data_IF_355735650264
#
_entry.id   IF_355735650264
#
_cell.length_a   1.000
_cell.length_b   1.000
_cell.length_c   1.000
_cell.angle_alpha   90.00
_cell.angle_beta   90.00
_cell.angle_gamma   90.00
#
_symmetry.space_group_name_H-M   'P 1'
#
loop_
_entity.id
_entity.type
_entity.pdbx_description
1 polymer ?
#
# COMPACT_ATOMS: atom_id res chain seq x y z
N UNK A 1 66.89 3.00 22.08
CA UNK A 1 65.59 2.57 22.90
C UNK A 1 64.54 2.67 21.71
N UNK A 2 64.53 1.08 21.75
CA UNK A 2 63.72 0.09 22.19
C UNK A 2 62.05 0.41 21.52
N UNK A 3 62.02 -0.83 21.04
CA UNK A 3 59.91 -1.46 20.90
C UNK A 3 59.71 -1.39 22.33
N UNK A 4 58.29 -1.57 22.55
CA UNK A 4 57.63 -2.89 22.77
C UNK A 4 56.18 -2.50 21.82
N UNK A 5 55.46 -4.12 21.86
CA UNK A 5 55.50 -5.66 21.74
C UNK A 5 54.22 -6.14 21.18
N UNK A 6 54.38 -7.86 20.43
CA UNK A 6 53.61 -8.38 20.57
C UNK A 6 52.85 -9.32 21.13
N UNK A 7 51.35 -9.48 21.62
CA UNK A 7 50.60 -10.01 22.25
C UNK A 7 49.14 -9.85 22.48
N UNK A 8 48.59 -11.00 22.09
CA UNK A 8 48.20 -12.57 21.40
C UNK A 8 47.10 -13.19 21.42
N UNK A 9 46.95 -13.99 20.99
CA UNK A 9 45.34 -14.53 20.92
C UNK A 9 44.47 -15.09 21.84
N UNK A 10 43.68 -15.14 22.18
CA UNK A 10 42.74 -16.26 22.74
C UNK A 10 40.93 -16.46 22.22
N UNK A 11 40.87 -17.62 21.76
CA UNK A 11 40.12 -18.23 21.50
C UNK A 11 38.74 -17.83 22.47
N UNK A 12 37.29 -17.90 22.36
CA UNK A 12 36.34 -17.82 23.37
C UNK A 12 34.91 -17.97 22.73
N UNK A 13 35.23 -19.29 22.20
CA UNK A 13 33.69 -19.92 21.87
C UNK A 13 32.46 -20.15 23.11
N UNK A 14 31.56 -18.79 23.04
CA UNK A 14 30.30 -19.30 23.86
C UNK A 14 29.12 -18.80 23.31
N UNK A 15 29.09 -19.58 22.40
CA UNK A 15 27.06 -19.17 21.93
C UNK A 15 26.10 -19.86 22.59
N UNK A 16 25.37 -18.95 23.56
CA UNK A 16 24.15 -19.72 24.31
C UNK A 16 23.34 -20.46 23.09
N UNK A 17 23.57 -22.00 23.55
CA UNK A 17 22.70 -22.66 22.62
C UNK A 17 20.82 -22.81 22.52
N UNK A 18 20.55 -22.55 21.38
CA UNK A 18 19.31 -22.54 21.28
C UNK A 18 18.66 -24.32 21.44
N UNK A 19 17.48 -24.23 21.70
CA UNK A 19 16.65 -25.92 22.37
C UNK A 19 16.62 -25.92 20.65
N UNK A 20 16.21 -27.60 20.77
CA UNK A 20 16.11 -28.10 19.35
C UNK A 20 14.03 -27.84 19.46
N UNK A 21 14.00 -27.44 17.77
CA UNK A 21 12.05 -27.75 18.22
C UNK A 21 12.02 -28.66 17.56
N UNK A 22 10.93 -30.04 18.32
CA UNK A 22 10.38 -31.06 17.92
C UNK A 22 9.78 -30.91 16.47
N UNK A 23 9.79 -32.01 15.66
CA UNK A 23 8.73 -31.90 14.60
C UNK A 23 7.77 -32.64 14.94
N UNK A 24 6.58 -31.95 14.26
CA UNK A 24 4.89 -33.14 14.20
C UNK A 24 4.55 -32.07 12.72
N UNK A 25 4.71 -33.30 12.21
CA UNK A 25 3.44 -34.07 11.98
C UNK A 25 1.97 -33.86 11.02
N UNK A 26 1.54 -34.10 10.07
CA UNK A 26 0.52 -33.93 9.46
C UNK A 26 -0.56 -34.88 9.41
N UNK A 27 -1.96 -35.09 9.29
CA UNK A 27 -2.65 -34.29 8.22
C UNK A 27 -3.79 -33.64 8.71
N UNK A 28 -5.19 -33.11 8.11
CA UNK A 28 -5.85 -34.17 7.44
C UNK A 28 -6.24 -33.15 5.87
N UNK A 29 -6.97 -34.27 4.86
CA UNK A 29 -7.56 -33.54 3.70
C UNK A 29 -9.16 -33.44 3.70
N UNK A 30 -9.21 -31.91 2.78
CA UNK A 30 -10.28 -31.71 1.51
C UNK A 30 -11.69 -32.01 2.54
N UNK A 31 -12.87 -31.04 2.33
CA UNK A 31 -13.97 -31.73 2.32
C UNK A 31 -14.88 -29.93 1.89
N UNK A 32 -15.91 -30.47 1.43
CA UNK A 32 -17.15 -29.76 1.13
C UNK A 32 -17.26 -27.82 0.48
N UNK A 33 -18.19 -27.55 -0.06
CA UNK A 33 -18.42 -26.21 -0.71
C UNK A 33 -19.48 -25.38 0.08
N UNK A 34 -19.27 -24.25 0.43
CA UNK A 34 -20.10 -23.38 0.88
C UNK A 34 -20.90 -22.75 -0.11
N UNK A 35 -22.29 -22.57 -0.50
CA UNK A 35 -22.98 -21.60 -1.37
C UNK A 35 -23.38 -20.46 -0.42
N UNK A 36 -23.15 -19.54 -0.31
CA UNK A 36 -23.31 -18.08 -0.14
C UNK A 36 -24.79 -17.73 -0.51
N UNK A 37 -25.33 -17.15 0.27
CA UNK A 37 -26.95 -16.39 -0.04
C UNK A 37 -26.68 -15.55 -0.80
N UNK A 38 -27.90 -15.30 -1.75
CA UNK A 38 -27.74 -13.99 -2.55
C UNK A 38 -28.27 -12.72 -1.72
N UNK A 39 -27.95 -11.77 -2.27
CA UNK A 39 -28.15 -10.46 -1.44
C UNK A 39 -29.13 -9.45 -2.10
N UNK A 40 -30.17 -9.27 -1.17
CA UNK A 40 -31.36 -8.57 -1.13
C UNK A 40 -31.20 -7.44 -2.04
N UNK A 41 -31.95 -6.93 -3.26
CA UNK A 41 -32.37 -5.59 -3.86
C UNK A 41 -32.93 -4.37 -3.39
N UNK A 42 -33.13 -3.22 -2.32
CA UNK A 42 -33.47 -2.40 -2.08
C UNK A 42 -32.70 -1.29 -1.63
N UNK A 43 -33.20 -0.15 -2.13
CA UNK A 43 -32.53 1.21 -2.24
C UNK A 43 -33.15 2.16 -0.93
N UNK A 44 -32.30 3.09 -1.05
CA UNK A 44 -32.49 4.40 0.13
C UNK A 44 -31.89 5.16 -0.54
N UNK A 45 -32.07 6.90 -0.39
CA UNK A 45 -31.19 7.87 -1.15
C UNK A 45 -29.64 7.85 -0.34
N UNK A 46 -28.53 8.18 -0.96
CA UNK A 46 -27.22 8.75 -0.40
C UNK A 46 -26.30 8.03 -0.98
N UNK A 47 -25.32 9.01 -1.81
CA UNK A 47 -24.32 8.71 -2.86
C UNK A 47 -24.29 7.75 -3.97
N UNK A 48 -25.09 8.24 -5.21
CA UNK A 48 -25.46 6.77 -6.00
C UNK A 48 -23.85 6.59 -6.74
N UNK A 49 -23.55 5.84 -6.45
CA UNK A 49 -22.43 4.70 -6.81
C UNK A 49 -22.89 4.02 -8.36
N UNK A 50 -22.43 4.17 -8.86
CA UNK A 50 -22.27 3.61 -10.59
C UNK A 50 -22.16 1.97 -10.86
N UNK A 51 -23.03 1.54 -11.09
CA UNK A 51 -22.89 -0.12 -11.86
C UNK A 51 -21.92 0.18 -13.26
N UNK A 52 -20.53 -0.24 -13.41
CA UNK A 52 -19.41 -0.17 -14.36
C UNK A 52 -20.73 -0.49 -15.63
N UNK A 53 -21.06 -1.25 -15.76
CA UNK A 53 -21.93 -1.84 -16.77
C UNK A 53 -23.28 -0.88 -17.32
N UNK A 54 -23.63 -0.08 -16.26
CA UNK A 54 -24.48 1.46 -17.12
C UNK A 54 -24.25 1.99 -18.00
N UNK A 55 -24.86 1.89 -19.48
CA UNK A 55 -24.76 2.16 -20.37
C UNK A 55 -25.41 4.02 -20.34
N UNK A 56 -24.24 5.29 -20.60
CA UNK A 56 -24.90 6.68 -20.17
C UNK A 56 -25.93 6.65 -20.64
N UNK A 57 -27.22 7.53 -20.17
CA UNK A 57 -28.14 7.92 -21.01
C UNK A 57 -28.42 9.54 -21.74
N UNK A 58 -28.36 9.87 -22.97
CA UNK A 58 -28.78 10.89 -23.50
C UNK A 58 -28.53 12.08 -22.40
N UNK A 59 -29.03 12.17 -21.67
CA UNK A 59 -29.91 12.91 -20.26
C UNK A 59 -27.81 13.24 -19.44
N UNK A 60 -27.00 12.04 -19.36
CA UNK A 60 -26.06 11.93 -18.39
C UNK A 60 -24.55 12.79 -19.76
N UNK A 61 -24.87 12.21 -20.98
CA UNK A 61 -24.06 12.81 -21.88
C UNK A 61 -24.19 14.58 -21.98
N UNK A 62 -25.48 14.72 -22.02
CA UNK A 62 -26.22 16.26 -21.62
C UNK A 62 -25.52 17.08 -20.81
N UNK A 63 -25.46 16.56 -19.51
CA UNK A 63 -25.39 17.22 -17.96
C UNK A 63 -23.50 17.15 -18.42
N UNK A 64 -22.35 16.07 -19.31
CA UNK A 64 -21.11 16.89 -19.22
C UNK A 64 -20.46 17.59 -19.63
N UNK A 65 -21.82 18.10 -20.66
CA UNK A 65 -21.06 19.09 -22.02
C UNK A 65 -21.83 20.44 -21.62
N UNK A 66 -22.61 20.45 -20.21
CA UNK A 66 -23.49 21.77 -20.12
C UNK A 66 -23.12 22.60 -18.66
N UNK A 67 -22.62 22.08 -17.85
CA UNK A 67 -22.36 22.34 -16.61
C UNK A 67 -21.23 23.93 -16.68
N UNK A 68 -21.27 25.16 -16.43
CA UNK A 68 -20.19 26.12 -15.53
C UNK A 68 -20.13 25.77 -14.65
N UNK A 69 -19.13 26.91 -13.97
CA UNK A 69 -18.25 26.23 -12.20
C UNK A 69 -19.41 27.01 -11.63
N UNK A 70 -19.88 25.92 -10.58
CA UNK A 70 -20.71 25.68 -9.40
C UNK A 70 -21.09 24.67 -8.93
N UNK A 71 -19.98 23.74 -7.93
CA UNK A 71 -20.72 22.94 -6.90
C UNK A 71 -21.36 22.06 -7.34
N UNK A 72 -20.84 21.30 -8.62
CA UNK A 72 -21.35 19.79 -9.42
C UNK A 72 -20.74 19.03 -8.49
N UNK A 73 -21.26 17.91 -8.24
CA UNK A 73 -20.87 16.18 -7.29
C UNK A 73 -19.85 15.57 -8.25
N UNK A 74 -17.86 15.60 -8.35
CA UNK A 74 -17.52 15.36 -9.42
C UNK A 74 -17.31 13.40 -9.03
N UNK A 75 -18.06 13.18 -9.68
CA UNK A 75 -18.30 11.56 -9.54
C UNK A 75 -16.45 10.46 -9.28
N UNK A 76 -16.43 10.32 -7.84
CA UNK A 76 -14.80 10.43 -8.02
C UNK A 76 -14.71 8.76 -8.11
N UNK A 77 -13.78 8.35 -9.01
CA UNK A 77 -13.51 7.00 -10.09
C UNK A 77 -12.52 6.58 -9.82
N UNK A 78 -12.84 5.59 -9.08
CA UNK A 78 -12.01 4.32 -8.82
C UNK A 78 -11.31 3.84 -9.85
N UNK A 79 -9.78 3.89 -10.00
CA UNK A 79 -8.91 3.76 -11.28
C UNK A 79 -8.44 2.86 -10.94
N UNK A 80 -8.29 2.16 -10.37
CA UNK A 80 -7.23 0.94 -9.74
C UNK A 80 -7.60 0.10 -8.13
N UNK A 81 -7.88 -1.30 -8.32
CA UNK A 81 -8.33 -2.01 -7.39
C UNK A 81 -7.49 -3.30 -7.50
N UNK A 82 -6.49 -3.68 -6.70
CA UNK A 82 -6.09 -4.50 -6.56
C UNK A 82 -6.29 -5.53 -5.01
N UNK A 83 -6.94 -6.51 -5.77
CA UNK A 83 -7.46 -7.81 -5.03
C UNK A 83 -6.30 -9.18 -4.95
N UNK A 84 -5.34 -8.96 -3.84
CA UNK A 84 -4.05 -10.00 -3.87
C UNK A 84 -4.32 -11.44 -3.10
N UNK A 85 -5.73 -11.44 -2.90
CA UNK A 85 -6.38 -12.66 -2.12
C UNK A 85 -6.82 -13.74 -2.89
N UNK A 86 -7.48 -13.10 -4.32
CA UNK A 86 -8.47 -13.35 -5.25
C UNK A 86 -7.90 -13.73 -6.70
N UNK A 87 -7.05 -12.55 -6.84
CA UNK A 87 -6.81 -11.94 -8.49
C UNK A 87 -4.93 -12.20 -8.05
N UNK A 88 -4.54 -13.00 -8.48
CA UNK A 88 -3.17 -13.29 -8.39
C UNK A 88 -2.29 -14.78 -9.37
N UNK A 89 -2.06 -14.28 -10.36
CA UNK A 89 -1.44 -15.38 -11.34
C UNK A 89 -0.11 -15.43 -11.15
N UNK A 90 -0.26 -16.04 -10.35
CA UNK A 90 1.28 -16.86 -9.92
C UNK A 90 2.02 -17.64 -11.40
N UNK A 91 3.18 -17.18 -11.39
CA UNK A 91 4.14 -17.90 -12.16
C UNK A 91 4.74 -19.35 -12.16
N UNK A 92 4.80 -20.05 -12.69
CA UNK A 92 5.04 -21.51 -13.14
C UNK A 92 6.76 -21.45 -12.61
N UNK A 93 7.02 -20.63 -13.57
CA UNK A 93 8.59 -20.49 -13.07
C UNK A 93 9.22 -18.95 -13.03
N UNK A 94 9.25 -18.63 -11.30
CA UNK A 94 9.93 -17.32 -11.52
C UNK A 94 11.23 -16.36 -12.84
N UNK A 95 10.73 -15.39 -12.56
CA UNK A 95 11.45 -14.87 -13.90
C UNK A 95 12.45 -13.37 -12.83
N UNK A 96 13.77 -13.77 -12.66
CA UNK A 96 14.66 -13.16 -12.19
C UNK A 96 14.83 -11.76 -13.04
N UNK A 97 14.52 -10.31 -12.69
CA UNK A 97 14.72 -9.14 -13.29
C UNK A 97 15.37 -8.21 -12.61
N UNK A 98 16.86 -8.36 -13.21
CA UNK A 98 17.50 -7.26 -12.64
C UNK A 98 17.14 -5.88 -12.54
N UNK A 99 17.02 -5.11 -11.96
CA UNK A 99 16.24 -4.15 -11.81
C UNK A 99 16.76 -3.05 -12.16
N UNK A 100 16.48 -2.39 -13.49
CA UNK A 100 16.53 -1.32 -14.34
C UNK A 100 16.06 -0.24 -14.03
N UNK A 101 17.26 0.97 -13.51
CA UNK A 101 17.34 2.11 -12.66
C UNK A 101 16.24 2.39 -11.99
N UNK A 102 16.67 2.89 -10.81
CA UNK A 102 16.56 4.57 -10.44
C UNK A 102 17.95 4.70 -9.51
N UNK A 103 18.61 5.68 -9.60
CA UNK A 103 19.75 6.78 -9.06
C UNK A 103 20.80 6.38 -7.68
N UNK A 104 20.66 4.96 -7.51
CA UNK A 104 21.33 4.62 -6.83
C UNK A 104 22.24 2.82 -6.72
N UNK A 105 21.60 2.02 -6.40
CA UNK A 105 21.70 0.50 -6.56
C UNK A 105 21.26 -0.03 -7.49
N UNK A 106 21.88 -1.60 -7.17
CA UNK A 106 21.23 -2.86 -8.36
C UNK A 106 21.19 -3.75 -7.46
N UNK A 107 19.71 -4.26 -7.79
CA UNK A 107 18.84 -5.72 -6.89
C UNK A 107 18.62 -6.35 -8.04
N UNK A 108 19.00 -7.48 -8.00
CA UNK A 108 18.02 -8.91 -8.63
C UNK A 108 16.96 -8.70 -7.81
N UNK A 109 15.60 -8.18 -8.55
CA UNK A 109 13.93 -8.57 -8.04
C UNK A 109 13.66 -10.15 -8.60
N UNK A 110 13.14 -10.77 -7.84
CA UNK A 110 12.46 -11.97 -9.06
C UNK A 110 11.14 -11.86 -8.80
N UNK A 111 10.39 -11.50 -10.37
CA UNK A 111 9.78 -11.99 -10.25
C UNK A 111 8.53 -13.35 -10.36
N UNK A 112 7.65 -13.00 -9.71
CA UNK A 112 7.04 -14.67 -9.11
C UNK A 112 5.52 -14.53 -9.44
N UNK A 113 4.58 -13.60 -9.51
CA UNK A 113 3.74 -13.47 -10.05
C UNK A 113 3.01 -12.61 -10.53
N UNK A 114 2.07 -12.52 -11.60
CA UNK A 114 1.14 -10.87 -12.38
C UNK A 114 0.11 -10.88 -11.11
N UNK A 115 -0.56 -9.18 -10.69
CA UNK A 115 -1.18 -9.06 -10.46
C UNK A 115 -2.46 -8.80 -11.43
N UNK A 116 -3.82 -9.17 -10.94
CA UNK A 116 -4.59 -9.00 -12.20
C UNK A 116 -6.20 -8.21 -11.89
N UNK A 117 -6.79 -7.27 -12.54
CA UNK A 117 -7.69 -6.60 -12.31
C UNK A 117 -8.76 -7.51 -12.28
N UNK A 118 -9.72 -8.34 -11.29
CA UNK A 118 -10.92 -9.15 -11.25
C UNK A 118 -12.13 -9.28 -12.22
N UNK A 119 -12.63 -7.77 -12.77
CA UNK A 119 -13.17 -7.59 -13.73
C UNK A 119 -12.87 -7.54 -14.98
N UNK A 120 -11.79 -7.77 -15.71
CA UNK A 120 -11.47 -7.26 -16.88
C UNK A 120 -10.45 -8.36 -17.37
N UNK A 121 -9.73 -9.27 -15.97
CA UNK A 121 -8.48 -10.10 -16.80
C UNK A 121 -6.94 -9.42 -17.03
N UNK A 122 -7.01 -7.92 -17.17
CA UNK A 122 -5.95 -7.40 -17.23
C UNK A 122 -5.00 -7.49 -15.98
N UNK A 123 -3.86 -6.88 -16.64
CA UNK A 123 -2.55 -7.46 -15.59
C UNK A 123 -3.00 -5.64 -14.96
N UNK A 124 -2.54 -5.99 -14.04
CA UNK A 124 -3.00 -4.03 -13.58
C UNK A 124 -0.83 -4.28 -12.23
N UNK A 125 -0.56 -5.14 -11.91
CA UNK A 125 0.93 -5.34 -11.51
C UNK A 125 1.49 -6.48 -11.29
N UNK A 126 3.08 -6.56 -10.50
CA UNK A 126 3.38 -7.86 -10.17
C UNK A 126 4.17 -7.93 -9.12
N UNK A 127 4.78 -9.28 -8.42
CA UNK A 127 4.48 -9.73 -7.16
C UNK A 127 5.93 -9.60 -7.56
N UNK A 128 6.79 -9.10 -6.47
CA UNK A 128 8.24 -9.53 -6.39
C UNK A 128 8.66 -10.17 -5.07
N UNK A 129 9.72 -11.08 -5.37
CA UNK A 129 10.15 -12.27 -3.74
C UNK A 129 9.59 -12.47 -2.80
N UNK A 130 8.16 -12.97 -3.23
CA UNK A 130 7.45 -13.82 -2.75
C UNK A 130 6.64 -14.92 -3.51
N UNK A 131 7.37 -16.03 -2.61
CA UNK A 131 6.81 -17.77 -2.63
C UNK A 131 5.05 -17.54 -3.44
N UNK A 132 5.38 -17.98 -4.69
CA UNK A 132 4.00 -18.72 -4.75
C UNK A 132 3.09 -19.50 -3.57
N UNK A 133 2.05 -18.66 -3.15
CA UNK A 133 1.17 -19.92 -2.25
C UNK A 133 -0.38 -19.25 -2.45
N UNK A 134 -1.40 -20.20 -1.37
CA UNK A 134 -2.41 -18.83 -1.61
C UNK A 134 -2.75 -18.03 -0.69
N UNK A 135 -3.01 -16.94 -0.92
CA UNK A 135 -2.90 -15.90 0.30
C UNK A 135 -4.56 -16.15 1.05
N UNK A 136 -4.10 -15.79 2.66
CA UNK A 136 -5.07 -16.12 3.57
C UNK A 136 -6.05 -15.18 3.54
N UNK A 137 -7.36 -15.08 3.37
CA UNK A 137 -8.82 -13.76 3.46
C UNK A 137 -8.93 -13.33 4.76
N UNK A 138 -8.11 -14.13 5.81
CA UNK A 138 -7.57 -13.26 7.36
C UNK A 138 -6.45 -12.82 7.91
N UNK A 139 -5.87 -12.54 6.60
CA UNK A 139 -4.46 -12.29 7.20
C UNK A 139 -3.64 -11.85 5.78
N UNK A 140 -4.29 -11.75 4.69
CA UNK A 140 -3.48 -10.55 3.47
C UNK A 140 -2.82 -11.82 2.75
N UNK A 141 -2.22 -11.19 1.64
CA UNK A 141 -0.99 -11.78 1.14
C UNK A 141 0.25 -10.47 1.60
N UNK A 142 0.64 -11.47 2.10
CA UNK A 142 2.44 -11.18 3.38
C UNK A 142 3.22 -10.64 2.08
N UNK A 143 3.73 -9.36 2.81
CA UNK A 143 4.69 -8.18 2.06
C UNK A 143 5.97 -8.90 3.11
N UNK A 144 5.94 -9.18 3.82
CA UNK A 144 7.03 -10.07 5.02
C UNK A 144 6.57 -11.27 5.30
N UNK A 145 7.91 -11.90 6.22
CA UNK A 145 7.68 -13.02 7.26
C UNK A 145 8.26 -14.55 6.14
N UNK A 146 7.62 -15.44 6.76
CA UNK A 146 8.33 -16.85 6.09
C UNK A 146 7.38 -17.26 4.18
N UNK A 147 7.37 -16.49 3.90
CA UNK A 147 6.68 -16.71 1.91
C UNK A 147 7.77 -15.93 1.30
N UNK A 148 8.47 -14.75 1.97
CA UNK A 148 9.45 -14.11 1.58
C UNK A 148 10.59 -13.97 1.87
N UNK A 149 11.20 -13.54 0.19
CA UNK A 149 13.00 -14.33 -0.17
C UNK A 149 13.68 -12.92 -0.21
N UNK A 150 13.03 -11.85 -0.43
CA UNK A 150 13.80 -10.95 -1.11
C UNK A 150 14.81 -9.94 -0.77
N UNK A 151 16.19 -10.25 -0.16
CA UNK A 151 16.80 -9.69 0.74
C UNK A 151 17.24 -8.25 -0.02
N UNK A 152 17.86 -6.86 0.94
CA UNK A 152 18.03 -6.08 0.89
C UNK A 152 18.93 -5.49 1.93
N UNK A 153 20.18 -5.21 1.49
CA UNK A 153 21.10 -3.96 2.34
C UNK A 153 20.78 -2.48 2.73
N UNK A 154 20.21 -1.74 3.49
CA UNK A 154 19.47 -1.02 4.20
C UNK A 154 20.80 0.20 4.13
N UNK A 155 20.62 1.53 3.91
CA UNK A 155 21.78 2.15 3.74
C UNK A 155 22.68 2.72 5.15
N UNK A 156 21.79 2.73 6.33
CA UNK A 156 22.33 2.84 7.74
C UNK A 156 21.81 1.73 8.51
N UNK A 157 21.33 0.89 8.04
CA UNK A 157 20.70 -0.66 8.88
C UNK A 157 21.09 -1.93 8.69
N UNK A 158 21.21 -2.89 9.08
CA UNK A 158 20.85 -4.10 8.59
C UNK A 158 20.40 -4.32 7.20
N UNK A 159 20.72 -5.73 6.84
CA UNK A 159 20.27 -6.57 5.73
C UNK A 159 18.35 -6.93 6.28
N UNK A 160 17.80 -6.56 5.17
CA UNK A 160 15.96 -7.15 5.54
C UNK A 160 15.31 -8.08 4.54
N UNK A 161 14.32 -8.78 4.74
CA UNK A 161 14.24 -9.50 3.74
C UNK A 161 12.30 -8.88 3.51
N UNK A 162 12.17 -8.37 2.38
CA UNK A 162 10.38 -8.20 2.01
C UNK A 162 9.90 -8.25 0.99
N UNK A 163 8.89 -8.65 0.31
CA UNK A 163 8.31 -8.51 -0.99
C UNK A 163 7.63 -7.27 -1.54
N UNK A 164 6.85 -7.28 -2.34
CA UNK A 164 6.68 -5.80 -2.85
C UNK A 164 5.68 -6.06 -4.12
N UNK A 165 4.83 -5.35 -4.38
CA UNK A 165 3.83 -5.11 -5.49
C UNK A 165 4.44 -3.70 -6.40
N UNK A 166 4.68 -4.10 -7.35
CA UNK A 166 5.07 -3.23 -9.02
C UNK A 166 3.46 -3.00 -9.31
N UNK A 167 3.36 -1.62 -9.49
CA UNK A 167 1.56 -1.35 -9.77
C UNK A 167 2.03 -0.68 -10.69
N UNK A 168 0.89 -1.17 -11.78
CA UNK A 168 1.07 -0.27 -13.16
C UNK A 168 0.40 1.37 -13.16
N UNK A 169 1.36 1.92 -12.68
CA UNK A 169 1.36 3.26 -12.67
C UNK A 169 0.76 4.07 -13.91
N UNK A 170 0.59 3.61 -14.99
CA UNK A 170 0.28 4.31 -16.44
C UNK A 170 -1.65 4.15 -15.69
N UNK A 171 -1.91 3.41 -15.08
CA UNK A 171 -3.78 2.85 -14.83
C UNK A 171 -4.17 4.19 -13.44
N UNK A 172 -2.81 4.35 -12.89
CA UNK A 172 -3.30 5.56 -11.87
C UNK A 172 -3.07 6.99 -12.45
N UNK A 173 -3.56 7.04 -13.27
CA UNK A 173 -3.79 8.38 -14.33
C UNK A 173 -4.84 9.03 -13.16
N UNK A 174 -4.61 10.34 -12.70
CA UNK A 174 -5.54 11.69 -12.41
C UNK A 174 -5.71 12.11 -13.24
N UNK A 175 -6.66 12.80 -13.06
CA UNK A 175 -7.29 13.78 -13.71
C UNK A 175 -7.21 15.76 -13.40
N UNK A 176 -6.43 15.56 -11.88
CA UNK A 176 -6.48 16.95 -11.34
C UNK A 176 -5.72 16.59 -10.66
N UNK A 177 -5.65 17.38 -9.14
CA UNK A 177 -4.76 17.61 -8.16
C UNK A 177 -5.41 16.66 -6.71
N UNK A 178 -6.85 16.22 -6.82
CA UNK A 178 -7.17 15.28 -5.97
C UNK A 178 -7.36 13.90 -6.51
N UNK A 179 -6.68 13.45 -5.16
CA UNK A 179 -6.46 12.17 -5.41
C UNK A 179 -6.87 10.95 -4.30
N UNK A 180 -7.19 9.79 -4.20
CA UNK A 180 -7.19 9.16 -3.15
C UNK A 180 -6.37 7.87 -2.99
N UNK A 181 -5.88 7.14 -2.36
CA UNK A 181 -5.54 5.82 -1.98
C UNK A 181 -6.57 5.61 -0.99
N UNK A 182 -6.88 4.01 -0.43
CA UNK A 182 -7.49 3.08 0.47
C UNK A 182 -6.77 1.53 0.38
N UNK A 183 -5.98 1.58 1.39
CA UNK A 183 -5.62 -0.12 1.37
C UNK A 183 -6.14 -0.51 2.43
N UNK A 184 -6.54 -1.98 2.62
CA UNK A 184 -6.86 -2.82 3.18
C UNK A 184 -6.04 -3.58 4.04
N UNK A 185 -5.72 -4.01 5.02
CA UNK A 185 -4.39 -5.09 5.47
C UNK A 185 -4.52 -5.28 6.95
N UNK A 186 -3.60 -6.31 7.42
CA UNK A 186 -3.55 -7.06 8.40
C UNK A 186 -2.21 -6.79 9.36
N UNK A 187 -1.88 -6.10 10.19
CA UNK A 187 -0.43 -6.12 10.74
C UNK A 187 -0.10 -7.36 11.22
N UNK A 188 0.56 -8.45 11.40
CA UNK A 188 1.40 -9.30 11.17
C UNK A 188 2.44 -9.03 12.12
N UNK A 189 2.79 -8.04 12.48
CA UNK A 189 4.24 -7.74 13.81
C UNK A 189 4.34 -6.08 13.91
N UNK A 190 4.87 -5.90 14.37
CA UNK A 190 5.45 -4.39 14.92
C UNK A 190 5.91 -4.02 14.26
N UNK A 191 5.14 -2.39 13.73
CA UNK A 191 4.98 -1.60 13.06
C UNK A 191 6.77 -0.69 13.17
N UNK A 192 7.33 -0.18 11.87
CA UNK A 192 8.64 0.34 12.49
C UNK A 192 8.72 1.48 11.51
N UNK A 193 10.00 2.15 12.03
CA UNK A 193 10.41 3.35 10.75
C UNK A 193 10.38 3.16 9.39
N UNK A 194 10.32 3.86 8.91
CA UNK A 194 10.46 3.33 6.65
C UNK A 194 9.62 1.97 6.62
N UNK A 195 8.56 1.97 7.02
CA UNK A 195 7.47 0.83 6.28
C UNK A 195 6.50 1.14 5.61
N UNK A 196 7.03 1.26 4.21
CA UNK A 196 6.33 1.96 3.40
C UNK A 196 4.77 0.96 3.22
N UNK A 197 3.63 1.40 3.69
CA UNK A 197 2.52 1.05 2.86
C UNK A 197 2.24 0.80 1.66
N UNK A 198 2.06 1.92 1.05
CA UNK A 198 1.46 2.35 -0.32
C UNK A 198 2.45 3.80 -1.02
N UNK A 199 2.99 3.82 -2.03
CA UNK A 199 3.96 4.74 -2.68
C UNK A 199 3.32 4.68 -3.90
N UNK A 200 3.25 6.20 -5.19
CA UNK A 200 2.87 6.49 -6.31
C UNK A 200 3.51 7.69 -6.39
N UNK A 201 4.68 7.92 -7.49
CA UNK A 201 5.12 8.74 -7.61
C UNK A 201 6.17 9.01 -9.33
N UNK A 202 6.58 10.05 -9.03
CA UNK A 202 8.06 10.43 -10.45
C UNK A 202 9.16 10.09 -10.32
N UNK A 203 9.70 9.66 -8.48
CA UNK A 203 10.72 9.89 -8.02
C UNK A 203 10.84 10.88 -6.60
N UNK A 204 11.52 10.95 -5.94
CA UNK A 204 11.37 11.65 -4.52
C UNK A 204 10.79 13.27 -5.10
N UNK A 205 10.69 13.82 -6.14
CA UNK A 205 10.10 15.29 -6.42
C UNK A 205 9.13 15.16 -6.80
N UNK A 206 8.05 14.15 -6.55
CA UNK A 206 6.79 14.35 -6.71
C UNK A 206 6.01 12.70 -6.58
N UNK A 207 5.92 12.83 -5.10
CA UNK A 207 5.22 11.52 -4.06
C UNK A 207 3.68 11.76 -3.91
N UNK A 208 3.20 10.20 -4.09
CA UNK A 208 2.33 9.69 -3.14
C UNK A 208 2.39 9.40 -2.06
N UNK A 209 2.60 8.98 -0.41
CA UNK A 209 2.73 7.82 -0.04
C UNK A 209 2.07 7.97 1.66
N UNK A 210 2.13 6.40 1.79
CA UNK A 210 1.49 6.15 3.02
C UNK A 210 2.64 5.48 3.97
N UNK A 211 3.16 6.07 4.96
CA UNK A 211 4.26 5.23 5.37
C UNK A 211 4.16 4.85 7.08
N UNK A 212 5.18 4.59 7.86
CA UNK A 212 5.11 4.58 9.37
C UNK A 212 6.50 5.37 9.60
N UNK A 213 6.19 6.87 9.83
CA UNK A 213 7.78 7.46 10.07
C UNK A 213 7.30 8.38 11.10
N UNK A 214 8.42 8.42 11.70
CA UNK A 214 8.59 9.16 13.31
C UNK A 214 7.67 8.52 14.33
N UNK A 215 7.34 7.27 14.37
CA UNK A 215 6.58 6.47 15.29
C UNK A 215 5.19 7.08 15.36
N UNK A 216 4.70 7.20 13.71
CA UNK A 216 3.32 6.75 13.62
C UNK A 216 3.01 7.01 12.46
N UNK A 217 1.59 6.18 11.98
CA UNK A 217 1.24 6.37 10.06
C UNK A 217 0.84 7.76 10.19
N UNK A 218 2.26 8.09 8.75
CA UNK A 218 1.75 9.48 8.30
C UNK A 218 1.18 9.34 6.62
N UNK A 219 0.77 10.35 6.40
CA UNK A 219 0.40 10.46 5.24
C UNK A 219 1.62 11.50 4.41
N UNK A 220 2.31 11.58 3.24
CA UNK A 220 3.02 12.47 2.75
C UNK A 220 2.70 12.66 1.25
N UNK A 221 2.67 13.98 0.97
CA UNK A 221 2.81 14.78 -0.82
C UNK A 221 4.24 15.56 -0.63
N UNK A 222 4.81 15.66 -2.09
CA UNK A 222 5.71 16.56 -2.56
C UNK A 222 5.14 16.88 -3.91
N UNK A 223 5.03 18.66 -4.31
CA UNK A 223 4.87 18.94 -5.30
C UNK A 223 6.00 18.85 -6.57
N UNK A 224 4.84 18.75 -7.77
CA UNK A 224 6.08 18.07 -8.91
C UNK A 224 7.03 19.28 -9.48
N UNK A 225 6.75 20.66 -8.84
CA UNK A 225 7.93 21.67 -9.51
C UNK A 225 9.31 21.34 -9.00
N UNK A 226 10.07 21.45 -10.58
CA UNK A 226 11.29 21.40 -10.46
C UNK A 226 12.47 21.68 -9.65
N UNK A 227 12.35 22.10 -8.37
CA UNK A 227 13.12 22.81 -7.61
C UNK A 227 12.58 22.94 -6.42
N UNK A 228 13.31 22.41 -5.19
CA UNK A 228 13.14 22.15 -3.81
C UNK A 228 11.93 20.94 -3.65
N UNK A 229 11.17 19.99 -4.59
CA UNK A 229 9.91 19.83 -4.46
C UNK A 229 10.19 18.39 -2.91
N UNK A 230 11.41 17.70 -2.34
CA UNK A 230 11.60 16.98 -1.43
C UNK A 230 11.56 17.71 -0.06
N UNK A 231 12.10 18.92 -0.33
CA UNK A 231 12.21 20.11 0.91
C UNK A 231 10.97 20.65 1.47
N UNK A 232 10.06 20.37 0.35
CA UNK A 232 8.80 20.81 0.05
C UNK A 232 7.69 19.88 0.33
N UNK A 233 8.01 19.02 0.99
CA UNK A 233 7.09 17.79 1.23
C UNK A 233 6.76 18.12 2.32
N UNK A 234 5.22 17.94 2.47
CA UNK A 234 3.90 18.27 3.21
C UNK A 234 3.19 16.77 3.58
N UNK A 235 2.92 17.05 4.81
CA UNK A 235 2.66 16.06 5.66
C UNK A 235 1.44 15.78 6.52
N UNK A 236 0.51 15.27 7.24
CA UNK A 236 -0.02 15.00 8.16
C UNK A 236 0.06 12.91 9.00
N UNK A 237 0.10 13.50 10.08
CA UNK A 237 0.42 12.18 10.83
C UNK A 237 -1.37 11.78 11.25
N UNK A 238 -1.44 10.64 11.30
CA UNK A 238 -2.73 10.06 11.86
C UNK A 238 -2.96 10.79 13.90
N UNK A 239 -1.72 10.81 14.22
CA UNK A 239 -1.77 10.75 15.72
C UNK A 239 -1.71 9.24 16.58
N UNK A 240 -2.08 8.20 15.66
CA UNK A 240 -1.72 6.90 15.94
C UNK A 240 -0.19 6.50 16.05
N UNK A 241 0.14 6.24 17.09
CA UNK A 241 1.49 5.54 17.41
C UNK A 241 1.75 4.21 16.32
N UNK A 242 2.77 4.05 16.10
CA UNK A 242 3.40 2.65 15.17
C UNK A 242 3.40 1.51 16.19
N UNK A 243 3.03 1.29 17.60
CA UNK A 243 2.96 0.52 18.82
C UNK A 243 1.43 0.42 19.20
N UNK A 244 0.65 1.21 18.55
CA UNK A 244 -0.48 0.81 19.14
C UNK A 244 -1.72 0.73 18.13
N UNK A 245 -1.00 0.08 16.76
CA UNK A 245 -1.48 -0.67 15.98
C UNK A 245 -1.68 -2.26 16.60
N UNK A 246 -2.13 -2.76 16.55
CA UNK A 246 -2.41 -4.39 17.18
C UNK A 246 -2.40 -5.53 15.95
N UNK A 247 -1.17 -6.52 15.71
CA UNK A 247 -0.67 -7.66 15.48
C UNK A 247 -2.07 -8.50 15.15
N UNK A 248 -2.47 -8.84 14.38
CA UNK A 248 -3.56 -9.99 13.94
C UNK A 248 -4.82 -8.89 13.44
N UNK A 249 -5.12 -7.68 13.94
CA UNK A 249 -6.19 -6.52 13.76
C UNK A 249 -6.15 -6.22 12.29
N UNK A 250 -7.42 -5.82 11.83
CA UNK A 250 -7.38 -6.00 10.22
C UNK A 250 -7.98 -3.94 10.43
N UNK A 251 -6.90 -3.46 9.48
CA UNK A 251 -7.09 -1.99 9.50
C UNK A 251 -7.70 -1.49 8.16
N UNK A 252 -7.94 -0.35 8.11
CA UNK A 252 -8.27 0.47 6.50
C UNK A 252 -7.90 1.49 6.77
N UNK A 253 -6.89 2.23 6.16
CA UNK A 253 -6.03 3.18 5.85
C UNK A 253 -6.54 3.55 4.31
N UNK A 254 -6.91 5.11 4.62
CA UNK A 254 -7.03 5.89 3.88
C UNK A 254 -6.62 7.00 3.79
N UNK A 255 -5.91 7.49 2.21
CA UNK A 255 -5.51 9.05 2.02
C UNK A 255 -6.35 9.58 1.37
N UNK A 256 -6.28 10.93 1.19
CA UNK A 256 -6.66 11.42 0.25
C UNK A 256 -6.56 12.90 0.13
N UNK A 257 -5.99 13.68 -0.67
CA UNK A 257 -6.14 14.68 -1.52
C UNK A 257 -7.15 15.77 -2.11
N UNK A 258 -7.45 16.81 -1.89
CA UNK A 258 -8.14 17.62 -2.30
C UNK A 258 -8.06 18.32 -3.84
N UNK A 259 -8.92 18.68 -4.03
CA UNK A 259 -8.27 19.23 -5.47
C UNK A 259 -7.67 20.59 -5.30
N UNK A 260 -7.60 21.07 -3.81
CA UNK A 260 -7.25 22.59 -3.42
C UNK A 260 -5.62 22.30 -2.63
N UNK A 261 -5.27 21.03 -2.66
CA UNK A 261 -4.60 20.34 -2.01
C UNK A 261 -3.90 19.92 -0.70
N UNK A 262 -5.29 19.86 -0.06
CA UNK A 262 -5.54 19.60 1.68
C UNK A 262 -5.25 18.25 1.92
N UNK A 263 -4.81 17.63 3.03
CA UNK A 263 -4.50 16.18 2.80
C UNK A 263 -5.51 15.94 4.23
N UNK A 264 -6.20 14.82 4.11
CA UNK A 264 -6.90 13.98 4.97
C UNK A 264 -5.85 12.65 4.80
N UNK A 265 -6.31 11.98 6.00
CA UNK A 265 -5.72 10.84 6.66
C UNK A 265 -6.62 10.03 7.58
N UNK A 266 -7.15 8.82 6.88
CA UNK A 266 -8.27 8.51 8.02
C UNK A 266 -7.85 6.87 7.94
N UNK A 267 -8.26 6.20 9.84
CA UNK A 267 -7.85 4.89 9.91
C UNK A 267 -9.44 4.31 10.45
N UNK A 268 -9.90 3.36 9.79
CA UNK A 268 -11.08 2.48 9.83
C UNK A 268 -12.38 3.57 9.94
N UNK A 269 -12.04 4.33 8.60
CA UNK A 269 -13.24 5.58 8.56
C UNK A 269 -13.03 6.77 9.40
N UNK A 270 -12.70 6.93 10.31
CA UNK A 270 -12.40 8.17 11.01
C UNK A 270 -11.34 8.35 10.85
N UNK A 271 -11.73 9.90 11.09
CA UNK A 271 -10.51 11.21 10.37
C UNK A 271 -9.20 11.11 11.62
N UNK A 272 -8.26 10.85 11.51
CA UNK A 272 -6.94 10.88 12.45
C UNK A 272 -6.04 11.82 12.05
N UNK A 273 -5.76 12.12 10.85
CA UNK A 273 -4.95 13.58 10.39
C UNK A 273 -5.61 14.41 9.56
N UNK A 274 -5.43 15.43 9.24
CA UNK A 274 -5.82 16.87 8.89
C UNK A 274 -4.81 17.71 8.46
N UNK A 275 -4.73 18.03 7.65
CA UNK A 275 -3.46 19.20 7.22
C UNK A 275 -4.21 20.32 5.96
N UNK A 276 -3.23 21.56 5.90
CA UNK A 276 -3.24 22.59 4.53
C UNK A 276 -2.63 21.88 3.64
N UNK A 277 -1.54 21.05 3.72
CA UNK A 277 -1.14 20.14 2.70
C UNK A 277 -0.31 21.13 2.26
N UNK A 278 -0.70 20.98 0.58
CA UNK A 278 -0.12 21.46 -0.55
C UNK A 278 -0.40 22.77 -0.64
N UNK A 279 -1.74 22.83 -0.32
CA UNK A 279 -2.30 24.56 -0.12
C UNK A 279 -1.37 25.37 0.92
N UNK A 280 -0.48 25.15 1.75
CA UNK A 280 0.44 25.62 2.61
C UNK A 280 1.27 26.30 1.63
N UNK A 281 1.40 25.81 0.25
CA UNK A 281 2.68 26.47 -0.66
C UNK A 281 2.64 27.01 -1.37
N UNK A 282 3.19 28.46 -1.47
CA UNK A 282 2.75 29.58 -2.00
C UNK A 282 2.67 29.40 -3.68
N UNK A 283 2.89 27.62 -4.23
CA UNK A 283 2.55 27.70 -5.61
C UNK A 283 2.70 26.64 -5.66
N UNK A 284 2.34 25.54 -6.36
CA UNK A 284 2.38 23.97 -6.49
C UNK A 284 1.79 23.28 -7.96
N UNK A 285 2.62 22.04 -8.07
CA UNK A 285 2.57 21.14 -8.99
C UNK A 285 1.99 19.93 -9.13
N UNK A 286 1.18 19.16 -9.20
CA UNK A 286 1.06 17.62 -9.21
C UNK A 286 0.78 16.79 -10.56
N UNK A 287 1.50 15.99 -10.56
CA UNK A 287 1.70 15.28 -11.64
C UNK A 287 0.59 14.51 -12.00
N UNK A 288 0.15 14.31 -13.18
CA UNK A 288 -1.56 13.80 -13.71
C UNK A 288 -0.97 12.14 -13.98
N UNK A 289 0.09 11.84 -14.64
CA UNK A 289 0.59 10.98 -14.71
C UNK A 289 1.75 10.25 -13.52
N UNK A 290 1.79 9.05 -13.20
CA UNK A 290 2.89 8.19 -12.65
C UNK A 290 3.78 7.57 -13.33
N UNK A 291 4.87 7.39 -12.75
CA UNK A 291 5.92 6.55 -13.58
C UNK A 291 6.31 5.10 -12.67
N UNK A 292 5.73 5.07 -11.65
CA UNK A 292 6.37 3.90 -10.54
C UNK A 292 4.95 4.15 -9.52
N UNK A 293 4.74 2.84 -8.87
CA UNK A 293 3.74 2.46 -7.47
C UNK A 293 4.23 1.27 -7.34
N UNK A 294 4.24 0.84 -5.84
CA UNK A 294 4.88 0.30 -4.93
C UNK A 294 3.74 -0.10 -3.90
N UNK A 295 4.08 -1.04 -3.59
CA UNK A 295 3.24 -1.68 -2.15
C UNK A 295 3.85 -2.07 -1.18
N UNK A 296 3.68 -1.99 0.00
CA UNK A 296 5.01 -3.16 1.04
C UNK A 296 6.16 -2.34 0.47
N UNK A 297 6.82 -1.44 -0.03
CA UNK A 297 8.04 -0.79 0.32
C UNK A 297 8.41 0.87 -0.48
N UNK A 298 9.11 1.90 -0.58
CA UNK A 298 9.15 2.71 -1.42
C UNK A 298 10.02 2.72 -2.43
N UNK A 299 9.99 3.82 -3.36
CA UNK A 299 10.99 3.40 -4.95
C UNK A 299 12.30 3.40 -4.76
N UNK A 300 13.17 3.75 -3.20
CA UNK A 300 14.13 3.41 -2.83
C UNK A 300 14.33 2.34 -2.03
N UNK A 301 14.35 0.81 -2.06
CA UNK A 301 14.13 -0.29 -1.29
C UNK A 301 15.16 -0.11 0.09
N UNK A 302 16.59 -0.02 -0.16
CA UNK A 302 17.42 0.40 0.61
C UNK A 302 17.02 1.28 1.72
N UNK A 303 16.26 2.31 1.27
CA UNK A 303 15.52 3.18 2.61
C UNK A 303 13.90 2.64 2.96
N UNK A 304 13.84 1.55 2.51
CA UNK A 304 12.52 0.77 3.01
C UNK A 304 12.49 -0.34 3.72
N UNK A 305 11.81 -0.41 5.12
CA UNK A 305 12.06 -1.71 6.10
C UNK A 305 10.25 -2.17 6.08
N UNK A 306 10.29 -3.48 6.81
CA UNK A 306 9.65 -4.39 6.14
C UNK A 306 8.24 -4.23 6.27
N UNK A 307 7.38 -3.82 5.33
CA UNK A 307 5.88 -3.79 6.06
C UNK A 307 5.36 -4.96 6.72
N UNK A 308 5.36 -5.29 8.12
CA UNK A 308 4.74 -6.48 8.88
C UNK A 308 3.18 -6.54 9.12
N UNK A 309 2.81 -6.90 7.74
CA UNK A 309 1.56 -6.65 7.30
C UNK A 309 0.98 -7.72 6.03
N UNK A 310 0.15 -8.36 6.00
CA UNK A 310 -0.39 -9.01 4.43
C UNK A 310 -1.60 -7.80 4.44
N UNK A 311 -1.73 -7.56 2.99
CA UNK A 311 -2.40 -6.62 2.28
C UNK A 311 -3.87 -7.55 1.87
N UNK A 312 -4.87 -6.75 1.46
CA UNK A 312 -5.99 -7.50 1.68
C UNK A 312 -6.83 -6.89 0.45
N UNK A 313 -6.89 -5.33 0.14
CA UNK A 313 -7.03 -4.52 -1.06
C UNK A 313 -5.98 -3.25 -0.99
N UNK A 314 -5.74 -2.79 -1.88
CA UNK A 314 -5.50 -1.56 -2.64
C UNK A 314 -6.24 -0.82 -3.60
N UNK A 315 -6.96 0.35 -3.36
CA UNK A 315 -8.05 0.92 -3.99
C UNK A 315 -7.17 2.20 -4.24
N UNK A 316 -7.29 2.64 -5.93
CA UNK A 316 -6.86 4.09 -5.82
C UNK A 316 -7.86 4.93 -6.62
N UNK A 317 -8.35 6.31 -6.75
CA UNK A 317 -9.17 7.11 -7.05
C UNK A 317 -8.21 8.14 -8.00
N UNK A 318 -9.17 8.63 -8.64
CA UNK A 318 -8.99 9.84 -9.44
C UNK A 318 -10.23 10.66 -9.00
N UNK A 319 -10.25 11.91 -8.39
CA UNK A 319 -10.67 12.51 -7.16
C UNK A 319 -10.65 12.58 -6.00
N UNK A 320 -11.03 13.05 -4.91
CA UNK A 320 -11.01 13.50 -3.68
C UNK A 320 -12.20 12.27 -2.55
N UNK A 321 -11.91 11.30 -1.92
CA UNK A 321 -13.27 10.74 -1.40
C UNK A 321 -13.62 11.42 -0.18
N UNK A 322 -15.05 12.16 0.10
CA UNK A 322 -15.49 12.55 1.04
C UNK A 322 -15.75 11.86 2.58
N UNK A 323 -15.75 12.76 3.24
CA UNK A 323 -15.75 11.73 4.65
C UNK A 323 -17.22 10.82 5.21
N UNK A 324 -18.41 10.92 3.87
CA UNK A 324 -19.97 9.93 4.86
C UNK A 324 -19.12 8.71 3.45
N UNK A 325 -18.19 8.77 2.66
CA UNK A 325 -18.53 7.68 1.44
C UNK A 325 -16.74 6.83 2.23
N UNK A 326 -16.18 8.03 2.75
CA UNK A 326 -15.07 7.10 3.66
C UNK A 326 -15.54 6.28 5.32
N UNK A 327 -16.73 7.08 5.65
CA UNK A 327 -17.31 6.50 6.82
C UNK A 327 -18.30 5.15 6.70
N UNK A 328 -18.90 5.21 5.41
CA UNK A 328 -19.93 4.21 4.99
C UNK A 328 -19.14 2.91 4.41
N UNK A 329 -17.90 2.95 3.90
CA UNK A 329 -17.34 2.49 2.84
C UNK A 329 -15.94 1.31 3.22
N UNK A 330 -15.40 2.52 4.44
CA UNK A 330 -13.94 1.66 4.87
C UNK A 330 -13.95 1.94 6.38
N UNK A 331 -15.11 2.18 6.69
CA UNK A 331 -15.47 1.75 8.73
C UNK A 331 -15.00 0.30 8.93
N UNK A 332 -14.06 -0.36 9.50
CA UNK A 332 -14.19 -1.83 9.92
C UNK A 332 -15.55 -2.15 10.28
N UNK A 333 -16.48 -2.91 10.22
CA UNK A 333 -17.65 -3.44 11.23
C UNK A 333 -17.39 -4.20 11.19
N UNK A 334 -17.66 -4.83 12.60
CA UNK A 334 -17.05 -5.45 13.56
C UNK A 334 -17.17 -6.95 13.29
N UNK A 335 -16.60 -7.45 12.24
CA UNK A 335 -16.64 -9.17 12.30
C UNK A 335 -16.13 -9.79 13.25
N UNK A 336 -16.20 -9.26 14.36
CA UNK A 336 -15.53 -9.99 15.71
C UNK A 336 -16.66 -11.62 15.46
N UNK A 337 -16.27 -12.46 14.92
CA UNK A 337 -16.84 -14.28 15.01
C UNK A 337 -15.91 -14.61 16.01
N UNK A 338 -16.84 -15.04 17.26
CA UNK A 338 -15.91 -15.16 18.11
C UNK A 338 -15.66 -16.50 18.17
N UNK A 339 -14.13 -16.84 18.27
CA UNK A 339 -13.56 -17.99 17.93
C UNK A 339 -13.03 -18.60 19.21
N UNK A 340 -13.95 -19.48 19.84
CA UNK A 340 -13.64 -20.76 21.20
C UNK A 340 -12.84 -21.46 20.45
#
# INVERSE_FOLDING_TARGET
MTKPVESAYHDGNNAPSAPPMSASVYPPPYGEQVRYPAIPSGGGDGGRYVDPNALPTAADAARMHGAAAGTADRIVRRIMLVDPINAVGWLGEPRTRTGVADYTYKREITHTGDLIDAPTGDRIGKIHDVTPHRADPQTGLRLSGPNVFGKYETVDGPEVTLGSFELDARKLTVSGTAASVAVRLVYTGACVHDAHVFHMGNGWADHFTIAHLDGYLKFSLSPNNASGAWENRVECSSGIRDKDFEPGKMYTIVAVCTEEGRMRLYVDGELRGEGDGLAALPEFETSRTRKEAWCGRFMRPDTSMPVRAGILSVEAFDGALDDATVRAEYSVREVYANVE
#
